data_IF_429922911448
#
_entry.id   IF_429922911448
#
_cell.length_a   1.000
_cell.length_b   1.000
_cell.length_c   1.000
_cell.angle_alpha   90.00
_cell.angle_beta   90.00
_cell.angle_gamma   90.00
#
_symmetry.space_group_name_H-M   'P 1'
#
loop_
_entity.id
_entity.type
_entity.pdbx_description
1 polymer ?
#
# COMPACT_ATOMS: atom_id res chain seq x y z
N UNK A 1 -56.36 42.99 -31.63
CA UNK A 1 -56.92 41.80 -31.18
C UNK A 1 -56.46 40.55 -31.17
N UNK A 2 -56.70 40.45 -29.53
CA UNK A 2 -56.25 38.90 -29.08
C UNK A 2 -54.86 38.39 -29.32
N UNK A 3 -54.08 38.70 -28.26
CA UNK A 3 -53.50 37.58 -27.55
C UNK A 3 -52.82 36.67 -27.86
N UNK A 4 -51.52 35.73 -27.04
CA UNK A 4 -51.11 34.98 -27.43
C UNK A 4 -49.86 34.51 -27.70
N UNK A 5 -48.69 33.82 -26.85
CA UNK A 5 -48.55 33.28 -25.76
C UNK A 5 -47.24 32.72 -25.68
N UNK A 6 -46.54 32.94 -24.13
CA UNK A 6 -45.80 32.00 -23.57
C UNK A 6 -44.04 31.82 -24.30
N UNK A 7 -43.47 32.34 -23.91
CA UNK A 7 -41.96 32.09 -23.23
C UNK A 7 -42.01 30.96 -23.02
N UNK A 8 -40.45 30.33 -23.87
CA UNK A 8 -39.79 29.55 -22.91
C UNK A 8 -38.07 29.73 -23.50
N UNK A 9 -37.90 30.29 -22.12
CA UNK A 9 -36.49 30.08 -21.82
C UNK A 9 -36.05 28.90 -21.19
N UNK A 10 -35.22 28.22 -21.43
CA UNK A 10 -34.46 27.27 -20.62
C UNK A 10 -33.25 28.24 -20.69
N UNK A 11 -32.72 28.97 -19.44
CA UNK A 11 -31.87 28.54 -18.37
C UNK A 11 -30.19 27.96 -18.47
N UNK A 12 -29.84 28.93 -18.79
CA UNK A 12 -28.35 29.21 -18.68
C UNK A 12 -28.06 28.71 -17.29
N UNK A 13 -27.63 27.31 -17.48
CA UNK A 13 -27.14 26.50 -15.91
C UNK A 13 -25.72 25.62 -16.63
N UNK A 14 -24.91 26.28 -16.48
CA UNK A 14 -24.00 26.32 -15.65
C UNK A 14 -23.58 24.58 -15.76
N UNK A 15 -23.03 23.78 -16.30
CA UNK A 15 -21.79 22.87 -15.83
C UNK A 15 -21.08 22.16 -17.12
N UNK A 16 -19.72 22.96 -17.17
CA UNK A 16 -18.74 22.07 -16.73
C UNK A 16 -18.95 20.95 -17.88
N UNK A 17 -17.85 20.76 -19.06
CA UNK A 17 -16.87 19.27 -19.28
C UNK A 17 -17.44 18.21 -19.32
N UNK A 18 -18.01 18.25 -20.72
CA UNK A 18 -18.22 17.37 -21.65
C UNK A 18 -17.35 17.19 -22.84
N UNK A 19 -15.71 17.48 -22.90
CA UNK A 19 -15.17 17.34 -23.36
C UNK A 19 -14.59 16.04 -23.50
N UNK A 20 -15.34 14.96 -23.64
CA UNK A 20 -15.22 13.73 -23.70
C UNK A 20 -15.20 13.02 -25.72
N UNK A 21 -14.21 13.75 -26.45
CA UNK A 21 -13.67 12.89 -27.28
C UNK A 21 -14.27 11.82 -27.33
N UNK A 22 -14.42 11.75 -28.56
CA UNK A 22 -14.79 10.65 -29.96
C UNK A 22 -13.31 9.58 -29.64
N UNK A 23 -13.80 8.83 -28.52
CA UNK A 23 -12.79 7.42 -28.97
C UNK A 23 -12.68 6.63 -30.07
N UNK A 24 -11.06 7.06 -31.36
CA UNK A 24 -11.05 6.26 -32.34
C UNK A 24 -11.07 4.74 -31.78
N UNK A 25 -12.08 3.73 -32.08
CA UNK A 25 -11.61 2.55 -31.68
C UNK A 25 -10.25 2.02 -32.40
N UNK A 26 -9.68 0.83 -30.91
CA UNK A 26 -8.75 0.63 -31.59
C UNK A 26 -8.46 -0.78 -32.27
N UNK A 27 -8.09 -0.44 -33.56
CA UNK A 27 -8.29 -1.90 -34.24
C UNK A 27 -7.02 -1.49 -35.18
N UNK A 28 -5.51 -1.54 -35.43
CA UNK A 28 -4.65 -1.24 -36.06
C UNK A 28 -3.32 -0.89 -35.74
N UNK A 29 -2.17 -1.77 -35.39
CA UNK A 29 -1.16 -1.66 -34.59
C UNK A 29 0.02 -0.67 -35.25
N UNK A 30 -0.63 0.62 -35.51
CA UNK A 30 0.47 1.98 -35.98
C UNK A 30 -0.48 2.80 -35.19
N UNK A 31 0.48 3.28 -33.96
CA UNK A 31 -0.04 4.46 -33.24
C UNK A 31 0.78 5.57 -33.98
N UNK A 32 -0.13 6.25 -34.76
CA UNK A 32 0.36 7.86 -35.21
C UNK A 32 0.11 8.31 -34.05
N UNK A 33 1.48 9.10 -34.08
CA UNK A 33 1.42 10.01 -33.30
C UNK A 33 0.81 11.56 -33.88
N UNK A 34 -0.12 11.79 -32.60
CA UNK A 34 -0.89 13.05 -32.83
C UNK A 34 -0.20 14.03 -32.90
N UNK A 35 -0.21 15.50 -33.41
CA UNK A 35 0.20 16.78 -33.14
C UNK A 35 0.02 16.97 -31.74
N UNK A 36 -1.44 16.91 -31.23
CA UNK A 36 -1.69 17.41 -30.10
C UNK A 36 -0.83 16.44 -29.16
N UNK A 37 -0.74 15.48 -29.12
CA UNK A 37 0.02 13.97 -28.30
C UNK A 37 1.41 14.85 -27.88
N UNK A 38 2.00 15.22 -28.99
CA UNK A 38 2.95 16.28 -29.29
C UNK A 38 3.56 17.36 -28.29
N UNK A 39 2.49 18.18 -28.85
CA UNK A 39 2.33 19.72 -27.65
C UNK A 39 2.03 19.19 -26.74
N UNK A 40 1.49 18.13 -25.76
CA UNK A 40 1.05 18.06 -24.74
C UNK A 40 2.24 16.66 -23.96
N UNK A 41 2.82 16.63 -24.63
CA UNK A 41 4.22 16.02 -24.40
C UNK A 41 3.55 14.33 -23.61
N UNK A 42 2.20 14.08 -24.66
CA UNK A 42 1.93 12.83 -23.90
C UNK A 42 2.21 11.73 -24.80
N UNK A 43 2.97 12.24 -25.60
CA UNK A 43 3.48 10.36 -26.59
C UNK A 43 4.27 9.60 -25.86
N UNK A 44 5.14 10.28 -25.48
CA UNK A 44 5.82 9.37 -24.49
C UNK A 44 5.13 8.30 -23.98
N UNK A 45 4.62 8.90 -22.92
CA UNK A 45 3.51 8.72 -21.77
C UNK A 45 2.37 7.39 -22.67
N UNK A 46 1.71 6.79 -23.64
CA UNK A 46 0.92 6.14 -24.58
C UNK A 46 1.91 5.08 -25.12
N UNK A 47 3.04 5.59 -24.83
CA UNK A 47 3.99 4.17 -26.44
C UNK A 47 4.50 3.72 -24.65
N UNK A 48 4.49 3.71 -23.48
CA UNK A 48 5.12 3.03 -22.33
C UNK A 48 4.10 1.78 -21.85
N UNK A 49 4.18 0.21 -22.22
CA UNK A 49 3.12 -0.19 -22.06
C UNK A 49 3.39 -0.28 -20.37
N UNK A 50 1.80 -0.18 -19.36
CA UNK A 50 2.09 -0.25 -18.05
C UNK A 50 2.72 -1.32 -17.65
N UNK A 51 3.79 -0.57 -16.98
CA UNK A 51 4.60 -1.71 -16.51
C UNK A 51 4.13 -2.54 -14.99
N UNK A 52 4.18 -3.55 -16.00
CA UNK A 52 3.71 -5.17 -14.67
C UNK A 52 4.65 -5.47 -13.96
N UNK A 53 4.77 -4.19 -13.24
CA UNK A 53 6.09 -4.43 -11.89
C UNK A 53 5.14 -4.93 -10.91
N UNK A 54 4.30 -4.70 -10.79
CA UNK A 54 3.12 -5.22 -9.78
C UNK A 54 3.23 -7.00 -9.00
N UNK A 55 3.26 -7.27 -10.13
CA UNK A 55 3.34 -8.92 -9.69
C UNK A 55 4.75 -9.58 -9.43
N UNK A 56 6.08 -8.69 -10.21
CA UNK A 56 7.17 -8.65 -9.64
C UNK A 56 7.70 -8.41 -8.70
N UNK A 57 7.14 -7.08 -8.12
CA UNK A 57 7.32 -6.71 -6.33
C UNK A 57 6.93 -7.83 -5.33
N UNK A 58 5.48 -8.61 -5.84
CA UNK A 58 4.68 -9.29 -5.01
C UNK A 58 5.58 -10.46 -5.36
N UNK A 59 6.24 -11.08 -5.81
CA UNK A 59 6.63 -12.12 -6.10
C UNK A 59 8.29 -11.70 -4.87
N UNK A 60 8.95 -11.29 -5.33
CA UNK A 60 10.07 -10.70 -4.18
C UNK A 60 9.97 -10.95 -2.95
N UNK A 61 8.65 -10.03 -2.36
CA UNK A 61 8.29 -10.05 -1.74
C UNK A 61 7.98 -11.36 -0.41
N UNK A 62 6.94 -12.12 -1.29
CA UNK A 62 6.89 -13.40 -1.35
C UNK A 62 8.32 -14.31 -0.61
N UNK A 63 9.03 -13.99 -1.25
CA UNK A 63 10.45 -15.17 -1.36
C UNK A 63 10.87 -14.14 -0.50
N UNK A 64 11.57 -13.17 0.34
CA UNK A 64 12.44 -12.27 0.92
C UNK A 64 11.27 -12.82 2.29
N UNK A 65 9.64 -13.11 2.94
CA UNK A 65 9.47 -13.19 3.88
C UNK A 65 9.84 -14.55 4.19
N UNK A 66 9.81 -15.20 3.13
CA UNK A 66 9.93 -17.01 3.33
C UNK A 66 11.42 -17.54 4.01
N UNK A 67 12.41 -16.58 3.39
CA UNK A 67 13.55 -16.51 3.79
C UNK A 67 14.09 -15.96 4.90
N UNK A 68 13.47 -14.65 5.47
CA UNK A 68 13.53 -14.14 7.07
C UNK A 68 12.83 -15.30 7.98
N UNK A 69 11.60 -16.22 7.44
CA UNK A 69 11.08 -17.07 8.29
C UNK A 69 12.04 -17.98 8.68
N UNK A 70 12.37 -18.56 7.91
CA UNK A 70 13.10 -19.87 8.02
C UNK A 70 14.60 -19.55 8.94
N UNK A 71 15.54 -17.79 8.33
CA UNK A 71 16.27 -17.45 9.64
C UNK A 71 16.30 -17.14 10.98
N UNK A 72 14.72 -16.68 10.87
CA UNK A 72 14.07 -16.93 12.47
C UNK A 72 13.38 -18.03 13.19
N UNK A 73 13.30 -18.93 12.40
CA UNK A 73 13.16 -20.07 13.23
C UNK A 73 14.28 -21.30 13.58
N UNK A 74 15.51 -20.73 12.35
CA UNK A 74 17.17 -21.25 12.66
C UNK A 74 17.31 -20.69 13.97
N UNK A 75 17.14 -19.61 14.35
CA UNK A 75 17.73 -19.08 15.49
C UNK A 75 16.95 -19.90 16.87
N UNK A 76 17.83 -20.67 17.45
CA UNK A 76 17.31 -21.34 18.81
C UNK A 76 16.78 -20.38 19.81
N UNK A 77 15.21 -20.30 20.36
CA UNK A 77 14.95 -19.13 20.90
C UNK A 77 16.60 -19.45 22.46
N UNK A 78 16.75 -17.64 22.56
CA UNK A 78 18.14 -17.97 23.79
C UNK A 78 17.43 -18.85 24.62
N UNK A 79 18.20 -19.51 25.41
CA UNK A 79 18.32 -20.33 25.93
C UNK A 79 17.77 -19.54 27.39
N UNK A 80 16.47 -19.75 28.08
CA UNK A 80 16.06 -18.95 29.39
C UNK A 80 17.40 -19.68 29.92
N UNK A 81 17.80 -18.58 30.74
CA UNK A 81 18.63 -18.88 32.12
C UNK A 81 17.76 -19.34 33.18
N UNK A 82 18.02 -20.08 33.41
CA UNK A 82 16.87 -21.46 34.06
C UNK A 82 17.79 -21.26 35.77
N UNK A 83 17.25 -19.82 36.70
CA UNK A 83 18.02 -19.55 37.84
C UNK A 83 16.65 -20.53 38.96
N UNK A 84 17.76 -21.03 39.79
CA UNK A 84 17.34 -21.82 40.85
C UNK A 84 15.92 -20.66 41.88
N UNK A 85 14.79 -21.51 42.11
CA UNK A 85 14.15 -20.48 43.17
C UNK A 85 14.74 -20.45 44.08
N UNK A 86 14.88 -18.98 44.37
CA UNK A 86 15.25 -18.25 45.99
C UNK A 86 14.14 -18.38 46.73
N UNK A 87 14.44 -19.10 47.61
CA UNK A 87 13.71 -19.06 48.86
C UNK A 87 13.65 -17.98 50.50
N UNK A 88 13.07 -17.04 50.10
CA UNK A 88 13.81 -16.06 50.94
C UNK A 88 13.04 -16.82 51.96
N UNK A 89 12.74 -17.44 52.42
CA UNK A 89 12.40 -18.06 53.68
C UNK A 89 13.57 -18.70 54.79
N UNK A 90 14.20 -19.05 53.76
CA UNK A 90 15.43 -20.33 54.04
C UNK A 90 16.20 -19.08 54.09
N UNK A 91 16.95 -18.72 53.19
CA UNK A 91 17.69 -17.16 53.55
C UNK A 91 17.80 -16.46 55.18
N UNK A 92 16.13 -15.80 55.84
CA UNK A 92 15.88 -15.39 56.63
C UNK A 92 15.89 -16.54 57.62
N UNK A 93 15.74 -17.70 57.61
CA UNK A 93 15.74 -18.91 58.69
C UNK A 93 17.27 -19.20 59.20
N UNK A 94 17.99 -18.86 58.08
CA UNK A 94 19.86 -19.07 58.24
C UNK A 94 20.14 -18.02 58.55
N UNK A 95 19.53 -16.62 58.63
CA UNK A 95 20.37 -15.65 59.26
C UNK A 95 19.65 -15.41 60.84
N UNK A 96 18.45 -15.66 60.79
CA UNK A 96 18.06 -15.85 62.64
C UNK A 96 18.73 -16.71 63.18
N UNK A 97 18.96 -17.81 62.85
CA UNK A 97 19.65 -19.10 63.62
C UNK A 97 21.30 -18.15 63.73
N UNK A 98 21.96 -17.07 62.62
CA UNK A 98 23.16 -17.14 62.86
C UNK A 98 22.95 -15.80 63.73
N UNK A 99 21.68 -14.81 63.76
CA UNK A 99 22.37 -13.45 64.71
C UNK A 99 21.52 -14.46 66.15
N UNK A 100 21.15 -15.87 66.48
CA UNK A 100 20.70 -15.78 67.85
C UNK A 100 22.63 -16.62 68.62
N UNK A 101 23.62 -16.52 67.49
CA UNK A 101 24.50 -17.02 67.76
C UNK A 101 25.32 -15.72 68.52
N UNK A 102 25.15 -14.86 68.08
CA UNK A 102 25.85 -13.38 68.57
C UNK A 102 25.78 -12.92 69.97
#
# INVERSE_FOLDING_TARGET
>A
MTDMATTFSPALDESMETLVTSAPSSTDTQALITEQQVLLSTAAAVALPPAKTRRWSDTVHAVSTAVQAMFAASEKPAARQHYPKRHVWLDNALMSREMDRL
#
